data_IF_847991503410
#
_entry.id   IF_847991503410
#
_cell.length_a   1.000
_cell.length_b   1.000
_cell.length_c   1.000
_cell.angle_alpha   90.00
_cell.angle_beta   90.00
_cell.angle_gamma   90.00
#
_symmetry.space_group_name_H-M   'P 1'
#
loop_
_entity.id
_entity.type
_entity.pdbx_description
1 polymer ?
#
# COMPACT_ATOMS: atom_id res chain seq x y z
N UNK A 1 86.80 1.11 -0.99
CA UNK A 1 86.50 0.29 0.11
C UNK A 1 85.14 0.94 0.54
N UNK A 2 84.37 0.24 1.66
CA UNK A 2 83.59 0.34 1.82
C UNK A 2 81.79 0.32 1.38
N UNK A 3 81.34 -0.68 1.10
CA UNK A 3 80.07 -0.93 1.09
C UNK A 3 79.77 -0.15 1.90
N UNK A 4 78.22 0.67 2.32
CA UNK A 4 76.92 0.73 2.79
C UNK A 4 75.84 0.56 2.23
N UNK A 5 75.04 -0.34 2.81
CA UNK A 5 73.71 -1.28 2.98
C UNK A 5 72.37 -0.85 2.18
N UNK A 6 71.95 -1.42 1.52
CA UNK A 6 70.27 -1.33 1.02
C UNK A 6 69.55 -2.07 2.11
N UNK A 7 69.40 -1.57 3.32
CA UNK A 7 68.66 -2.67 4.53
C UNK A 7 67.49 -1.52 5.02
N UNK A 8 66.94 -0.23 4.74
CA UNK A 8 65.81 0.56 5.62
C UNK A 8 64.76 0.95 4.31
N UNK A 9 64.80 0.23 3.72
CA UNK A 9 63.39 1.00 2.43
C UNK A 9 62.67 -0.16 2.18
N UNK A 10 62.37 -1.20 2.67
CA UNK A 10 61.81 -2.48 2.26
C UNK A 10 61.10 -2.78 3.32
N UNK A 11 61.35 -2.36 4.74
CA UNK A 11 60.72 -2.28 5.53
C UNK A 11 59.14 -1.36 6.31
N UNK A 12 59.97 -0.24 5.33
CA UNK A 12 58.52 0.65 5.06
C UNK A 12 57.33 0.69 4.02
N UNK A 13 57.88 0.12 3.24
CA UNK A 13 56.58 -0.29 2.33
C UNK A 13 55.77 -1.63 2.49
N UNK A 14 56.25 -2.61 3.21
CA UNK A 14 55.38 -3.02 4.11
C UNK A 14 54.97 -2.79 4.94
N UNK A 15 54.83 -1.93 6.34
CA UNK A 15 54.14 -1.18 6.84
C UNK A 15 52.67 -0.09 6.18
N UNK A 16 53.24 -0.05 5.36
CA UNK A 16 52.43 1.18 4.43
C UNK A 16 51.02 0.25 3.56
N UNK A 17 51.95 -1.07 3.53
CA UNK A 17 50.60 -1.61 2.78
C UNK A 17 49.63 -2.61 3.66
N UNK A 18 50.26 -2.47 4.47
CA UNK A 18 49.59 -3.58 6.22
C UNK A 18 48.79 -1.93 6.23
N UNK A 19 49.12 -0.84 6.72
CA UNK A 19 48.09 -0.47 6.71
C UNK A 19 47.14 0.33 5.85
N UNK A 20 47.34 -0.27 4.40
CA UNK A 20 46.60 0.35 3.57
C UNK A 20 45.27 -0.86 3.15
N UNK A 21 45.41 -2.24 4.03
CA UNK A 21 44.49 -3.26 3.50
C UNK A 21 44.34 -3.83 5.13
N UNK A 22 44.18 -2.34 5.98
CA UNK A 22 43.58 -2.60 7.02
C UNK A 22 42.35 -1.81 7.47
N UNK A 23 42.28 -1.06 6.54
CA UNK A 23 40.59 -0.90 5.94
C UNK A 23 40.05 -1.80 5.98
N UNK A 24 39.96 -2.58 6.73
CA UNK A 24 38.63 -3.99 6.76
C UNK A 24 37.39 -3.03 6.61
N UNK A 25 36.29 -2.63 5.88
CA UNK A 25 35.32 -2.19 5.54
C UNK A 25 34.66 -2.56 6.63
N UNK A 26 34.72 -1.57 7.85
CA UNK A 26 33.78 -1.58 9.28
C UNK A 26 32.00 -1.87 8.13
N UNK A 27 31.43 -2.92 8.64
CA UNK A 27 30.26 -2.94 8.03
C UNK A 27 29.31 -1.99 9.06
N UNK A 28 28.51 -1.47 7.89
CA UNK A 28 27.17 -0.93 8.04
C UNK A 28 26.39 -1.02 8.08
N UNK A 29 25.70 -0.11 9.10
CA UNK A 29 24.52 -0.37 9.73
C UNK A 29 23.65 0.84 9.27
N UNK A 30 22.41 0.68 8.12
CA UNK A 30 21.77 1.56 7.35
C UNK A 30 20.24 1.52 8.09
N UNK A 31 20.18 2.67 8.84
CA UNK A 31 19.02 2.94 9.96
C UNK A 31 17.93 3.62 8.96
N UNK A 32 16.94 3.28 9.26
CA UNK A 32 15.32 3.18 8.79
C UNK A 32 14.36 3.76 9.51
N UNK A 33 13.68 5.10 9.31
CA UNK A 33 12.28 5.58 9.68
C UNK A 33 11.56 4.51 9.08
N UNK A 34 9.68 4.75 10.27
CA UNK A 34 8.93 3.59 10.01
C UNK A 34 7.93 4.69 10.26
N UNK A 35 6.81 4.48 9.20
CA UNK A 35 5.41 5.22 9.68
C UNK A 35 4.66 3.84 9.59
N UNK A 36 4.04 3.78 10.87
CA UNK A 36 3.10 2.36 10.85
C UNK A 36 1.42 3.26 11.15
N UNK A 37 0.79 2.87 10.80
CA UNK A 37 -0.39 2.79 11.80
C UNK A 37 -0.96 1.42 12.62
N UNK A 38 -0.20 1.82 14.01
CA UNK A 38 -0.78 0.64 14.62
C UNK A 38 -2.05 0.65 15.48
N UNK A 39 -2.32 2.05 15.76
CA UNK A 39 -3.63 1.94 15.99
C UNK A 39 -4.65 3.01 15.64
N UNK A 40 -6.04 2.98 15.37
CA UNK A 40 -6.91 3.80 15.28
C UNK A 40 -6.81 4.96 16.16
N UNK A 41 -7.62 6.21 15.80
CA UNK A 41 -7.48 7.55 16.92
C UNK A 41 -8.66 7.22 18.10
N UNK A 42 -9.10 5.90 18.70
CA UNK A 42 -10.25 5.46 19.09
C UNK A 42 -9.46 4.57 20.19
N UNK A 43 -8.27 4.54 19.79
CA UNK A 43 -7.26 3.52 20.42
C UNK A 43 -7.31 1.96 19.93
N UNK A 44 -8.39 1.49 19.45
CA UNK A 44 -8.31 0.38 18.65
C UNK A 44 -6.73 -0.30 17.81
N UNK A 45 -6.47 -1.18 17.85
CA UNK A 45 -5.49 -1.70 17.33
C UNK A 45 -5.97 -2.03 15.64
N UNK A 46 -4.70 -1.41 14.60
CA UNK A 46 -5.29 -1.48 13.41
C UNK A 46 -4.19 -2.54 12.58
N UNK A 47 -5.01 -3.80 12.70
CA UNK A 47 -4.70 -4.93 12.08
C UNK A 47 -3.39 -5.06 10.85
N UNK A 48 -4.03 -4.28 10.09
CA UNK A 48 -3.40 -3.74 8.66
C UNK A 48 -2.09 -3.02 8.96
N UNK A 49 -2.10 -2.01 9.95
CA UNK A 49 -0.83 -1.38 9.89
C UNK A 49 0.07 -2.38 10.82
N UNK A 50 -0.67 -3.54 11.61
CA UNK A 50 0.46 -4.42 12.35
C UNK A 50 0.61 -4.97 11.25
N UNK A 51 0.04 -6.02 10.50
CA UNK A 51 0.24 -6.97 9.39
C UNK A 51 1.64 -6.00 8.07
N UNK A 52 1.40 -4.85 8.28
CA UNK A 52 2.18 -4.23 7.57
C UNK A 52 3.39 -3.98 8.08
N UNK A 53 4.11 -3.70 9.59
CA UNK A 53 5.27 -3.85 10.15
C UNK A 53 5.73 -5.31 10.35
N UNK A 54 4.86 -6.34 10.24
CA UNK A 54 5.46 -7.54 10.26
C UNK A 54 6.07 -8.12 9.09
N UNK A 55 5.63 -7.33 7.92
CA UNK A 55 6.28 -7.98 6.47
C UNK A 55 7.51 -6.74 6.52
N UNK A 56 7.66 -6.07 7.03
CA UNK A 56 8.63 -5.37 6.83
C UNK A 56 9.50 -5.30 7.66
N UNK A 57 9.67 -6.31 8.69
CA UNK A 57 10.62 -6.73 9.52
C UNK A 57 11.35 -8.20 9.30
N UNK A 58 10.15 -8.66 8.53
CA UNK A 58 10.45 -9.96 7.82
C UNK A 58 11.66 -9.32 6.98
N UNK A 59 11.50 -8.73 6.14
CA UNK A 59 12.01 -7.80 5.33
C UNK A 59 13.49 -7.84 5.51
N UNK A 60 13.90 -7.02 6.73
CA UNK A 60 14.89 -6.75 7.36
C UNK A 60 15.52 -7.85 7.52
N UNK A 61 14.87 -8.69 8.57
CA UNK A 61 15.70 -10.08 8.61
C UNK A 61 16.01 -10.98 7.63
N UNK A 62 15.43 -10.98 6.44
CA UNK A 62 15.84 -12.01 5.30
C UNK A 62 16.79 -11.05 4.57
N UNK A 63 17.14 -9.72 4.17
CA UNK A 63 17.90 -9.07 3.81
C UNK A 63 19.53 -9.61 4.97
N UNK A 64 19.35 -8.88 6.32
CA UNK A 64 20.37 -9.18 6.88
C UNK A 64 21.20 -10.95 7.32
N UNK A 65 20.27 -11.73 7.43
CA UNK A 65 20.56 -13.28 7.26
C UNK A 65 20.92 -13.79 5.83
N UNK A 66 20.19 -13.24 4.65
CA UNK A 66 20.92 -13.96 3.63
C UNK A 66 22.39 -12.91 2.99
N UNK A 67 22.37 -12.18 3.37
CA UNK A 67 23.51 -11.34 3.71
C UNK A 67 23.68 -10.67 2.25
N UNK A 68 22.14 -10.26 1.93
CA UNK A 68 21.80 -9.53 0.75
C UNK A 68 22.56 -8.50 -0.10
N UNK A 69 23.09 -7.68 1.10
CA UNK A 69 23.84 -6.28 1.16
C UNK A 69 25.74 -6.45 1.70
N UNK A 70 25.98 -7.93 1.77
CA UNK A 70 27.22 -8.31 2.07
C UNK A 70 27.16 -8.24 3.84
N UNK A 71 28.20 -7.63 4.28
CA UNK A 71 28.47 -7.45 5.36
C UNK A 71 27.51 -6.51 6.56
N UNK A 72 27.35 -5.32 5.47
CA UNK A 72 26.26 -4.22 6.03
C UNK A 72 25.14 -4.73 6.08
N UNK A 73 23.96 -3.89 7.08
CA UNK A 73 22.91 -4.16 7.35
C UNK A 73 22.01 -3.08 7.19
N UNK A 74 20.45 -3.83 7.31
CA UNK A 74 19.19 -2.92 7.19
C UNK A 74 18.65 -2.80 8.99
N UNK A 75 18.39 -1.94 9.56
CA UNK A 75 18.02 -1.24 11.15
C UNK A 75 16.69 -0.67 10.87
N UNK A 76 16.08 -0.81 11.50
CA UNK A 76 14.65 -0.16 12.01
C UNK A 76 14.71 -0.29 13.77
N UNK A 77 15.10 0.68 14.21
CA UNK A 77 15.07 1.18 15.85
C UNK A 77 13.62 1.52 15.96
N UNK A 78 12.87 0.44 17.34
CA UNK A 78 11.75 1.04 18.12
C UNK A 78 11.24 2.50 17.71
N UNK A 79 12.29 3.17 18.10
CA UNK A 79 12.13 4.66 18.62
C UNK A 79 12.23 5.71 17.35
N UNK A 80 12.27 5.14 16.11
CA UNK A 80 11.90 5.73 14.67
C UNK A 80 10.84 5.21 13.92
N UNK A 81 10.03 4.54 14.53
CA UNK A 81 8.70 4.13 14.40
C UNK A 81 7.87 4.79 15.00
N UNK A 82 7.05 5.76 14.15
CA UNK A 82 5.79 6.63 14.60
C UNK A 82 4.53 5.78 14.13
N UNK A 83 3.65 5.91 14.97
CA UNK A 83 2.24 5.49 14.90
C UNK A 83 1.66 6.96 14.91
N UNK A 84 0.71 6.97 13.62
CA UNK A 84 0.14 8.25 13.00
C UNK A 84 -1.30 8.05 13.13
N UNK A 85 -1.80 7.11 13.33
CA UNK A 85 -3.53 6.75 13.34
C UNK A 85 -3.92 7.04 12.00
N UNK A 86 -3.34 6.44 10.93
CA UNK A 86 -3.46 7.30 9.26
C UNK A 86 -4.08 8.90 9.25
N UNK A 87 -4.04 9.68 10.25
CA UNK A 87 -3.85 11.02 10.57
C UNK A 87 -3.03 12.01 10.34
N UNK A 88 -3.13 13.41 10.24
CA UNK A 88 -1.90 14.74 10.58
C UNK A 88 -1.79 14.59 11.73
N UNK A 89 -1.51 13.43 12.65
CA UNK A 89 -0.77 13.56 13.90
C UNK A 89 0.61 13.19 13.94
N UNK A 90 0.52 13.47 15.26
CA UNK A 90 2.73 13.23 15.36
C UNK A 90 3.48 13.93 14.58
N UNK A 91 2.85 15.16 14.48
CA UNK A 91 4.40 15.79 12.95
C UNK A 91 5.51 16.08 13.68
N UNK A 92 5.45 16.35 15.28
CA UNK A 92 6.83 16.55 16.53
C UNK A 92 7.34 15.34 16.06
N UNK A 93 7.22 14.20 16.29
CA UNK A 93 7.58 13.25 15.91
C UNK A 93 7.92 13.11 14.19
N UNK A 94 7.36 12.67 13.04
CA UNK A 94 8.09 13.08 12.10
C UNK A 94 9.65 13.83 11.75
N UNK A 95 8.82 15.19 12.35
CA UNK A 95 10.18 16.45 12.61
C UNK A 95 11.14 15.51 12.94
N UNK A 96 11.02 15.30 14.22
CA UNK A 96 12.17 14.72 14.80
C UNK A 96 13.00 13.59 14.16
N UNK A 97 12.23 12.61 13.93
CA UNK A 97 12.71 11.33 13.00
C UNK A 97 13.44 11.82 11.64
N UNK A 98 12.64 12.88 10.64
CA UNK A 98 13.37 13.51 9.54
C UNK A 98 14.97 14.32 9.71
N UNK A 99 14.89 14.72 11.08
CA UNK A 99 16.57 15.25 11.80
C UNK A 99 17.27 14.32 11.91
N UNK A 100 17.01 12.95 12.54
CA UNK A 100 18.10 12.26 12.55
C UNK A 100 19.08 11.60 11.16
N UNK A 101 19.94 12.16 11.59
CA UNK A 101 21.40 12.35 10.83
C UNK A 101 21.30 10.35 10.11
N UNK A 102 21.17 9.45 10.95
CA UNK A 102 21.81 8.44 10.76
C UNK A 102 20.58 7.59 9.64
N UNK A 103 19.14 8.04 10.09
CA UNK A 103 17.88 7.77 8.87
C UNK A 103 18.56 7.92 7.53
N UNK A 104 19.20 6.54 6.48
CA UNK A 104 18.70 7.25 5.29
C UNK A 104 17.93 6.88 4.45
N UNK A 105 16.69 6.35 4.60
CA UNK A 105 15.25 6.46 4.16
C UNK A 105 14.28 6.14 5.38
N UNK A 106 13.06 6.84 5.06
CA UNK A 106 11.88 7.22 5.95
C UNK A 106 10.90 5.54 5.04
N UNK A 107 10.32 4.64 5.56
CA UNK A 107 9.13 3.69 5.08
C UNK A 107 7.93 4.18 5.99
N UNK A 108 6.72 4.22 4.52
CA UNK A 108 5.57 4.93 5.04
C UNK A 108 5.11 6.49 4.57
N UNK A 109 4.26 6.41 4.69
CA UNK A 109 2.95 6.10 5.29
C UNK A 109 2.72 5.58 4.44
N UNK A 110 1.30 4.67 5.19
CA UNK A 110 0.13 4.42 3.61
C UNK A 110 -0.93 5.03 3.82
N UNK A 111 -0.97 5.64 4.47
CA UNK A 111 -2.19 7.04 4.39
C UNK A 111 -1.81 8.01 3.25
N UNK A 112 -2.62 8.70 2.29
CA UNK A 112 -2.53 9.46 1.41
C UNK A 112 -1.68 11.10 1.85
N UNK A 113 -2.89 11.98 3.02
CA UNK A 113 -2.61 13.09 3.72
C UNK A 113 -1.14 13.00 3.92
N UNK A 114 -1.01 12.22 5.56
CA UNK A 114 0.54 11.87 5.68
C UNK A 114 1.34 11.79 5.19
N UNK A 115 1.47 10.67 3.59
CA UNK A 115 2.24 10.68 3.45
C UNK A 115 2.68 11.46 2.24
N UNK A 116 1.81 12.60 1.76
CA UNK A 116 1.81 13.99 0.91
C UNK A 116 2.49 15.01 2.35
N UNK A 117 2.25 14.70 2.97
CA UNK A 117 3.07 16.24 3.89
C UNK A 117 4.54 15.66 3.98
N UNK A 118 4.84 13.91 3.85
CA UNK A 118 6.27 13.70 4.31
C UNK A 118 6.38 13.98 2.98
N UNK A 119 5.95 13.31 2.08
CA UNK A 119 6.88 13.66 0.65
C UNK A 119 7.21 14.88 0.45
N UNK A 120 6.81 16.01 1.11
CA UNK A 120 7.08 17.85 1.17
C UNK A 120 8.15 17.92 1.96
N UNK A 121 8.01 17.26 3.65
CA UNK A 121 9.13 17.56 4.25
C UNK A 121 10.45 16.72 3.97
N UNK A 122 10.30 15.03 3.20
CA UNK A 122 10.82 14.36 2.87
C UNK A 122 12.05 15.46 1.53
N UNK A 123 11.33 16.32 1.06
CA UNK A 123 12.06 17.28 0.04
C UNK A 123 12.89 18.11 0.75
N UNK A 124 12.10 18.89 1.70
CA UNK A 124 13.44 19.93 2.31
C UNK A 124 14.03 19.29 3.55
N UNK A 125 13.94 17.56 3.68
CA UNK A 125 14.97 17.64 4.86
C UNK A 125 16.19 16.80 3.86
N UNK A 126 16.01 16.45 2.40
CA UNK A 126 16.33 15.20 2.15
C UNK A 126 16.64 13.64 2.16
N UNK A 127 15.55 13.72 2.31
CA UNK A 127 15.28 12.22 3.07
C UNK A 127 14.36 11.53 2.14
N UNK A 128 15.09 10.27 1.46
CA UNK A 128 13.39 9.58 0.58
C UNK A 128 12.74 9.20 1.44
N UNK A 129 11.35 9.23 1.06
CA UNK A 129 10.35 9.03 1.60
C UNK A 129 9.44 7.60 0.95
N UNK A 130 9.30 6.47 1.61
CA UNK A 130 9.45 5.48 0.32
C UNK A 130 8.00 4.88 1.10
N UNK A 131 6.65 4.76 0.22
CA UNK A 131 5.64 3.95 0.77
C UNK A 131 4.97 2.82 0.39
N UNK A 132 4.53 2.00 1.04
CA UNK A 132 3.67 0.76 0.33
C UNK A 132 2.04 0.77 0.48
N UNK A 133 1.52 2.15 0.89
CA UNK A 133 0.07 2.11 0.54
C UNK A 133 -0.45 2.96 0.05
N UNK A 134 0.44 4.27 0.47
CA UNK A 134 -0.27 5.92 -0.16
C UNK A 134 -0.93 5.74 -1.64
N UNK A 135 -2.01 5.47 -2.19
CA UNK A 135 -2.51 5.43 -3.26
C UNK A 135 -2.88 6.79 -4.07
N UNK A 136 -3.10 8.13 -3.22
CA UNK A 136 -3.83 9.25 -4.04
C UNK A 136 -3.12 9.53 -5.38
N UNK A 137 -3.58 9.92 -6.16
CA UNK A 137 -2.77 10.11 -7.71
C UNK A 137 -1.82 11.08 -7.51
N UNK A 138 -2.34 12.05 -7.25
CA UNK A 138 -1.26 13.53 -6.83
C UNK A 138 0.06 12.84 -6.59
N UNK A 139 0.50 12.34 -5.54
CA UNK A 139 1.72 11.49 -5.26
C UNK A 139 2.27 11.02 -6.61
N UNK A 140 2.20 10.88 -7.55
CA UNK A 140 2.79 10.35 -8.65
C UNK A 140 3.58 11.15 -9.49
N UNK A 141 3.34 12.19 -8.98
CA UNK A 141 3.98 13.95 -9.73
C UNK A 141 5.61 13.92 -9.15
N UNK A 142 6.68 13.43 -9.91
CA UNK A 142 7.85 13.43 -9.83
C UNK A 142 9.14 14.85 -9.21
N UNK A 143 7.99 16.21 -10.29
CA UNK A 143 8.79 17.29 -10.13
C UNK A 143 8.16 17.75 -8.88
N UNK A 144 6.48 17.74 -8.18
CA UNK A 144 6.03 17.90 -7.09
C UNK A 144 6.34 17.44 -5.72
N UNK A 145 7.27 16.10 -5.94
CA UNK A 145 7.28 14.85 -4.53
C UNK A 145 8.78 13.88 -5.21
N UNK A 146 9.79 15.14 -5.45
CA UNK A 146 11.03 14.49 -6.10
C UNK A 146 12.15 13.47 -5.05
N UNK A 147 10.97 13.89 -3.81
CA UNK A 147 12.11 12.57 -2.53
C UNK A 147 11.13 11.44 -2.58
N UNK A 148 9.88 11.23 -3.10
CA UNK A 148 9.00 10.06 -2.89
C UNK A 148 9.07 8.97 -4.20
N UNK A 149 9.14 7.66 -3.85
CA UNK A 149 8.25 6.33 -3.96
C UNK A 149 7.53 5.84 -3.51
N UNK A 150 6.79 5.04 -4.23
CA UNK A 150 6.03 3.85 -4.22
C UNK A 150 5.69 2.78 -4.59
N UNK A 151 5.08 1.49 -3.73
CA UNK A 151 5.09 0.12 -4.46
C UNK A 151 3.69 0.07 -4.43
N UNK A 152 3.04 0.74 -4.69
CA UNK A 152 1.64 0.52 -5.48
C UNK A 152 0.99 1.51 -6.27
N UNK A 153 0.29 1.13 -6.89
CA UNK A 153 -0.50 1.92 -8.16
C UNK A 153 -1.17 3.00 -7.70
N UNK A 154 -1.14 4.07 -8.31
CA UNK A 154 -1.95 5.08 -8.24
C UNK A 154 -3.97 4.72 -8.51
N UNK A 155 -4.65 5.49 -7.52
CA UNK A 155 -5.74 5.38 -7.36
C UNK A 155 -6.57 5.09 -8.54
N UNK A 156 -6.13 6.34 -9.35
CA UNK A 156 -7.20 5.87 -10.93
C UNK A 156 -6.93 4.69 -11.48
N UNK A 157 -6.22 3.71 -11.03
CA UNK A 157 -6.19 2.36 -11.19
C UNK A 157 -7.44 1.06 -10.34
N UNK A 158 -7.85 1.87 -9.28
CA UNK A 158 -8.23 1.11 -8.61
C UNK A 158 -9.68 1.40 -8.66
N UNK A 159 -10.04 2.98 -8.71
CA UNK A 159 -11.38 3.20 -8.79
C UNK A 159 -12.31 3.37 -10.43
N UNK A 160 -10.75 3.19 -11.26
CA UNK A 160 -11.44 3.63 -12.75
C UNK A 160 -12.08 1.77 -13.24
N UNK A 161 -11.53 1.02 -12.27
CA UNK A 161 -12.08 -0.52 -13.07
C UNK A 161 -13.23 -0.81 -11.82
N UNK A 162 -13.61 -0.14 -11.12
CA UNK A 162 -15.28 -0.13 -10.66
C UNK A 162 -15.98 0.35 -10.91
N UNK A 163 -15.75 1.45 -11.81
CA UNK A 163 -16.75 1.92 -12.96
C UNK A 163 -16.77 1.71 -14.52
N UNK A 164 -16.19 1.01 -14.33
CA UNK A 164 -15.63 -0.54 -15.88
C UNK A 164 -16.39 -1.31 -15.54
N UNK A 165 -16.43 -1.95 -14.39
CA UNK A 165 -17.39 -3.27 -13.93
C UNK A 165 -18.75 -2.79 -14.04
N UNK A 166 -19.23 -1.66 -13.23
CA UNK A 166 -20.48 -1.54 -13.45
C UNK A 166 -21.01 -0.70 -14.80
N UNK A 167 -20.23 -0.74 -15.81
CA UNK A 167 -20.51 -0.65 -17.27
C UNK A 167 -20.52 -1.82 -17.66
N UNK A 168 -19.49 -2.98 -17.26
CA UNK A 168 -20.03 -4.49 -17.82
C UNK A 168 -21.42 -5.00 -17.16
N UNK A 169 -21.70 -4.70 -16.26
CA UNK A 169 -22.92 -5.02 -15.91
C UNK A 169 -24.30 -3.97 -16.12
N UNK A 170 -24.29 -2.83 -17.35
CA UNK A 170 -24.98 -2.25 -17.77
C UNK A 170 -25.55 -1.25 -17.14
N UNK A 171 -24.85 -1.28 -16.09
CA UNK A 171 -25.44 0.47 -14.80
C UNK A 171 -25.48 1.62 -15.41
N UNK A 172 -26.23 2.40 -15.68
CA UNK A 172 -26.63 3.54 -16.04
C UNK A 172 -26.65 4.99 -15.03
N UNK A 173 -27.04 4.28 -13.98
CA UNK A 173 -27.46 5.75 -12.48
C UNK A 173 -26.33 5.08 -11.53
N UNK A 174 -26.11 5.82 -10.99
CA UNK A 174 -24.87 5.65 -9.17
C UNK A 174 -25.42 6.31 -8.92
N UNK A 175 -25.30 6.28 -7.46
CA UNK A 175 -24.79 7.45 -6.30
C UNK A 175 -23.40 7.04 -5.68
N UNK A 176 -22.93 8.11 -5.33
CA UNK A 176 -21.65 8.04 -5.11
C UNK A 176 -21.19 8.83 -3.93
N UNK A 177 -20.27 8.32 -2.67
CA UNK A 177 -20.01 8.32 -1.59
C UNK A 177 -18.57 8.40 -1.19
N UNK A 178 -17.96 9.57 -1.05
CA UNK A 178 -16.58 9.87 -0.21
C UNK A 178 -15.90 11.07 0.75
N UNK A 179 -14.81 10.63 0.72
CA UNK A 179 -14.08 11.45 1.61
C UNK A 179 -13.91 12.55 1.18
N UNK A 180 -13.58 13.79 1.64
CA UNK A 180 -12.66 15.11 1.56
C UNK A 180 -11.52 15.14 1.78
N UNK A 181 -10.82 13.83 1.62
CA UNK A 181 -9.54 13.66 2.22
C UNK A 181 -8.45 13.90 1.13
N UNK A 182 -7.24 14.11 0.48
CA UNK A 182 -6.65 13.25 -0.30
C UNK A 182 -6.78 12.49 -1.21
N UNK A 183 -7.19 11.26 -0.90
CA UNK A 183 -7.66 9.93 -1.42
C UNK A 183 -9.19 10.30 -2.18
N UNK A 184 -10.02 10.56 -1.10
CA UNK A 184 -11.09 10.42 -1.64
C UNK A 184 -11.19 11.52 -2.84
N UNK A 185 -11.08 12.71 -2.67
CA UNK A 185 -10.77 13.51 -3.79
C UNK A 185 -10.03 13.51 -4.90
N UNK A 186 -8.82 12.33 -4.70
CA UNK A 186 -8.64 11.88 -5.80
C UNK A 186 -9.41 11.30 -6.60
N UNK A 187 -9.74 10.19 -5.80
CA UNK A 187 -11.09 9.41 -6.50
C UNK A 187 -12.10 9.86 -7.18
N UNK A 188 -12.57 11.11 -6.56
CA UNK A 188 -13.62 11.64 -7.27
C UNK A 188 -13.30 11.94 -8.30
N UNK A 189 -12.60 12.57 -8.71
CA UNK A 189 -11.94 13.11 -10.11
C UNK A 189 -12.23 11.90 -11.18
N UNK A 190 -11.19 10.40 -10.82
CA UNK A 190 -11.31 9.34 -11.51
C UNK A 190 -12.71 8.62 -11.88
N UNK A 191 -13.52 8.31 -10.83
CA UNK A 191 -15.02 8.24 -10.61
C UNK A 191 -15.66 9.19 -11.43
N UNK A 192 -15.62 10.22 -11.62
CA UNK A 192 -16.54 11.18 -12.24
C UNK A 192 -15.76 10.88 -14.06
N UNK A 193 -14.65 11.41 -14.55
CA UNK A 193 -13.80 10.82 -15.57
C UNK A 193 -14.50 9.45 -15.92
N UNK A 194 -14.46 8.35 -15.41
CA UNK A 194 -14.69 7.12 -15.74
C UNK A 194 -16.31 7.03 -16.12
N UNK A 195 -17.08 7.31 -15.20
CA UNK A 195 -18.60 7.70 -15.39
C UNK A 195 -18.59 8.42 -16.85
N UNK A 196 -18.38 9.15 -17.10
CA UNK A 196 -18.76 9.72 -18.37
C UNK A 196 -18.08 8.98 -19.65
N UNK A 197 -17.01 8.36 -19.50
CA UNK A 197 -16.29 7.91 -20.40
C UNK A 197 -17.30 6.37 -20.73
N UNK A 198 -18.31 6.14 -20.24
CA UNK A 198 -18.75 5.09 -19.79
C UNK A 198 -20.29 4.75 -19.85
N UNK A 199 -21.00 6.31 -20.12
CA UNK A 199 -22.29 6.35 -20.20
C UNK A 199 -23.09 6.38 -18.90
N UNK A 200 -22.17 6.61 -17.65
CA UNK A 200 -22.71 6.29 -16.27
C UNK A 200 -22.81 7.76 -15.58
N UNK A 201 -24.35 7.90 -15.06
CA UNK A 201 -24.84 9.22 -14.67
C UNK A 201 -24.86 9.39 -12.94
N UNK A 202 -24.02 10.49 -12.22
CA UNK A 202 -23.98 10.29 -11.03
C UNK A 202 -25.28 11.00 -10.67
N UNK A 203 -26.22 10.69 -10.21
CA UNK A 203 -26.93 10.94 -10.05
C UNK A 203 -27.36 11.98 -8.38
N UNK A 204 -26.63 11.21 -8.03
CA UNK A 204 -26.37 11.98 -6.69
C UNK A 204 -24.47 11.89 -5.79
N UNK A 205 -24.49 12.66 -5.00
CA UNK A 205 -22.93 12.74 -4.58
C UNK A 205 -22.91 13.15 -3.40
N UNK A 206 -21.99 12.50 -2.80
CA UNK A 206 -21.79 13.13 -1.41
C UNK A 206 -20.53 13.21 -0.37
N UNK A 207 -19.96 14.21 0.00
CA UNK A 207 -18.70 14.08 0.46
C UNK A 207 -18.82 14.52 1.59
N UNK A 208 -17.91 13.83 2.29
CA UNK A 208 -18.01 14.06 3.64
C UNK A 208 -16.45 13.63 4.72
N UNK A 209 -16.70 14.18 5.65
CA UNK A 209 -14.75 13.85 6.72
C UNK A 209 -14.88 12.71 7.39
N UNK A 210 -13.72 12.20 6.82
CA UNK A 210 -13.33 10.61 8.04
C UNK A 210 -14.14 10.85 9.69
N UNK A 211 -14.33 9.90 9.84
CA UNK A 211 -15.30 9.78 11.25
C UNK A 211 -16.55 10.60 11.46
N UNK A 212 -17.54 10.18 9.74
CA UNK A 212 -18.48 10.97 9.87
C UNK A 212 -19.38 10.38 11.23
N UNK A 213 -20.11 10.96 11.35
CA UNK A 213 -21.18 10.65 12.12
C UNK A 213 -22.37 9.45 11.82
N UNK A 214 -22.36 8.19 12.45
CA UNK A 214 -23.60 7.26 11.75
C UNK A 214 -25.01 7.92 11.26
N UNK A 215 -25.49 8.88 11.98
CA UNK A 215 -26.89 9.51 11.77
C UNK A 215 -26.67 10.34 9.91
N UNK A 216 -25.69 10.91 9.90
CA UNK A 216 -25.09 11.50 8.56
C UNK A 216 -25.29 10.53 7.36
N UNK A 217 -24.72 9.00 7.57
CA UNK A 217 -25.12 8.09 6.50
C UNK A 217 -26.84 7.69 6.42
N UNK A 218 -27.10 7.44 7.38
CA UNK A 218 -28.66 7.38 7.53
C UNK A 218 -29.26 8.28 6.62
N UNK A 219 -28.77 9.32 7.40
CA UNK A 219 -29.29 10.48 6.11
C UNK A 219 -29.47 10.28 4.39
N UNK A 220 -27.78 10.11 4.08
CA UNK A 220 -27.74 9.81 2.50
C UNK A 220 -28.49 8.49 2.50
N UNK A 221 -28.39 7.68 2.56
CA UNK A 221 -28.96 5.91 2.67
C UNK A 221 -30.50 6.42 2.15
N UNK A 222 -30.88 6.93 2.90
CA UNK A 222 -32.85 7.24 3.08
C UNK A 222 -32.57 7.95 1.79
N UNK A 223 -32.27 9.05 1.29
CA UNK A 223 -32.34 10.18 0.33
C UNK A 223 -32.36 9.44 -0.79
N UNK A 224 -31.28 8.23 -0.78
CA UNK A 224 -30.47 7.50 -2.13
C UNK A 224 -31.87 6.24 -2.17
N UNK A 225 -32.26 5.99 -1.49
CA UNK A 225 -33.61 4.69 -1.56
C UNK A 225 -34.79 5.72 -1.60
N UNK A 226 -35.14 6.67 -1.40
CA UNK A 226 -36.50 7.90 -1.82
C UNK A 226 -36.21 8.13 -3.43
N UNK A 227 -34.09 7.91 -3.83
CA UNK A 227 -34.27 8.64 -5.15
C UNK A 227 -34.96 7.33 -6.44
N UNK A 228 -34.86 6.06 -6.01
CA UNK A 228 -34.86 5.14 -6.50
C UNK A 228 -33.24 4.48 -6.90
N UNK A 229 -32.43 5.34 -6.71
CA UNK A 229 -31.04 4.63 -7.05
C UNK A 229 -30.16 3.33 -6.23
N UNK A 230 -30.17 2.22 -7.51
CA UNK A 230 -29.71 1.32 -6.53
C UNK A 230 -28.58 1.01 -6.40
N UNK A 231 -27.70 1.42 -7.30
CA UNK A 231 -26.00 1.50 -7.39
C UNK A 231 -25.36 2.39 -6.67
N UNK A 232 -24.76 1.88 -5.86
CA UNK A 232 -23.53 2.85 -5.20
C UNK A 232 -22.12 2.34 -4.62
N UNK A 233 -21.38 3.68 -5.16
CA UNK A 233 -19.92 3.71 -5.62
C UNK A 233 -19.43 4.45 -4.39
N UNK A 234 -18.40 3.66 -3.35
CA UNK A 234 -17.81 4.05 -2.16
C UNK A 234 -16.29 3.98 -2.13
N UNK A 235 -15.58 5.60 -1.72
CA UNK A 235 -14.24 5.68 -1.67
C UNK A 235 -14.10 6.41 -0.19
N UNK A 236 -14.19 5.38 0.83
CA UNK A 236 -14.03 5.70 1.95
C UNK A 236 -13.21 4.47 2.70
N UNK A 237 -12.40 5.30 3.98
CA UNK A 237 -11.85 4.26 4.51
C UNK A 237 -12.91 3.22 5.44
N UNK A 238 -12.22 1.71 5.52
CA UNK A 238 -13.15 1.18 6.24
C UNK A 238 -14.63 1.30 7.86
N UNK A 239 -13.57 2.04 8.74
CA UNK A 239 -14.45 2.95 9.48
C UNK A 239 -15.82 3.27 9.23
N UNK A 240 -15.50 3.89 8.15
CA UNK A 240 -16.89 4.63 7.83
C UNK A 240 -17.76 4.09 6.62
N UNK A 241 -16.74 3.11 6.08
CA UNK A 241 -17.44 2.02 4.85
C UNK A 241 -18.40 1.01 5.68
N UNK A 242 -18.10 0.30 7.05
CA UNK A 242 -18.94 0.43 7.97
C UNK A 242 -19.98 0.66 7.98
N UNK A 243 -19.97 1.63 8.70
CA UNK A 243 -21.05 2.80 8.83
C UNK A 243 -21.94 2.76 7.45
N UNK A 244 -21.63 3.09 6.75
CA UNK A 244 -22.63 3.24 5.39
C UNK A 244 -23.28 1.99 5.41
N UNK A 245 -22.50 0.40 5.32
CA UNK A 245 -23.54 -0.44 5.51
C UNK A 245 -24.13 -0.75 6.41
N UNK A 246 -24.39 -0.52 7.90
CA UNK A 246 -25.25 -0.35 8.88
C UNK A 246 -26.50 0.31 8.23
N UNK A 247 -25.78 1.59 7.42
CA UNK A 247 -27.36 2.52 7.04
C UNK A 247 -28.18 1.47 5.83
N UNK A 248 -26.83 0.70 4.98
CA UNK A 248 -27.66 0.11 3.78
C UNK A 248 -28.51 -1.36 4.49
N UNK A 249 -28.42 -1.67 5.66
CA UNK A 249 -29.14 -2.45 5.79
C UNK A 249 -29.91 -1.85 6.95
N UNK A 250 -30.03 -1.08 7.41
CA UNK A 250 -30.88 -0.82 8.42
C UNK A 250 -32.27 -0.42 7.73
N UNK A 251 -31.55 0.13 6.33
CA UNK A 251 -32.95 0.95 5.51
C UNK A 251 -33.65 -0.22 4.56
N UNK A 252 -32.64 -1.38 4.70
CA UNK A 252 -33.17 -2.26 3.58
C UNK A 252 -33.19 -2.24 2.27
N UNK A 253 -31.82 -1.79 1.65
CA UNK A 253 -30.93 -1.52 0.83
C UNK A 253 -30.17 -2.49 -0.06
N UNK A 254 -29.80 -3.86 0.84
CA UNK A 254 -29.13 -4.75 0.99
C UNK A 254 -30.02 -5.96 0.09
N UNK A 255 -30.40 -5.64 -1.04
CA UNK A 255 -31.76 -6.50 -1.28
C UNK A 255 -31.35 -6.71 -2.88
N UNK A 256 -31.84 -7.63 -3.38
CA UNK A 256 -31.48 -7.97 -5.09
C UNK A 256 -32.24 -7.12 -5.89
N UNK A 257 -31.17 -6.50 -6.74
CA UNK A 257 -31.05 -5.45 -7.64
C UNK A 257 -30.27 -3.72 -7.30
N UNK A 258 -29.62 -4.25 -6.31
CA UNK A 258 -29.31 -3.43 -5.44
C UNK A 258 -27.39 -3.96 -5.45
N UNK A 259 -26.60 -2.87 -6.12
CA UNK A 259 -24.51 -3.01 -6.05
C UNK A 259 -24.08 -2.07 -5.33
N UNK A 260 -23.39 -2.41 -4.77
CA UNK A 260 -22.31 -2.02 -3.99
C UNK A 260 -21.22 -1.74 -4.05
N UNK A 261 -20.36 -1.07 -4.65
CA UNK A 261 -18.55 -0.87 -5.18
C UNK A 261 -18.01 -0.05 -4.30
N UNK A 262 -17.10 -0.61 -3.74
CA UNK A 262 -16.03 0.20 -2.41
C UNK A 262 -15.15 -0.37 -2.97
N UNK A 263 -14.53 1.25 -3.00
CA UNK A 263 -12.86 1.17 -3.53
C UNK A 263 -11.61 0.83 -2.07
N UNK A 264 -12.38 0.26 -1.17
CA UNK A 264 -11.44 -0.63 0.02
C UNK A 264 -12.09 -1.52 0.77
N UNK A 265 -11.15 -2.64 0.87
CA UNK A 265 -11.60 -4.33 0.95
C UNK A 265 -10.82 -4.74 2.49
N UNK A 266 -10.79 -3.87 3.11
CA UNK A 266 -9.79 -4.00 4.33
C UNK A 266 -10.87 -4.35 5.36
N UNK A 267 -11.22 -5.10 6.02
CA UNK A 267 -11.91 -5.83 6.97
C UNK A 267 -11.23 -6.42 8.46
N UNK A 268 -11.15 -5.78 9.31
CA UNK A 268 -10.89 -6.30 10.64
C UNK A 268 -11.83 -7.29 11.41
N UNK A 269 -11.53 -7.77 12.09
CA UNK A 269 -12.45 -8.88 12.62
C UNK A 269 -14.01 -8.11 13.56
N UNK A 270 -13.11 -6.93 14.08
CA UNK A 270 -14.30 -6.12 14.20
C UNK A 270 -15.41 -5.17 13.87
N UNK A 271 -15.20 -5.43 12.31
CA UNK A 271 -15.96 -4.71 11.39
C UNK A 271 -17.00 -5.71 10.72
N UNK A 272 -16.51 -6.91 10.78
CA UNK A 272 -17.17 -8.70 10.08
C UNK A 272 -18.73 -8.38 10.47
N UNK A 273 -19.10 -8.35 11.59
CA UNK A 273 -20.49 -8.18 12.08
C UNK A 273 -20.95 -7.44 11.22
N UNK A 274 -20.89 -6.03 10.92
CA UNK A 274 -21.36 -5.32 10.07
C UNK A 274 -21.25 -5.51 9.16
N UNK A 275 -21.00 -6.44 8.05
CA UNK A 275 -20.45 -6.76 6.53
C UNK A 275 -21.40 -7.95 5.96
N UNK A 276 -20.99 -8.82 7.50
CA UNK A 276 -21.50 -10.10 7.44
C UNK A 276 -22.89 -10.45 6.50
N UNK A 277 -24.15 -9.69 6.39
CA UNK A 277 -25.08 -9.41 5.98
C UNK A 277 -25.14 -8.91 4.33
N UNK A 278 -23.56 -8.28 3.88
CA UNK A 278 -23.49 -7.28 2.55
C UNK A 278 -22.83 -8.57 1.66
N UNK A 279 -23.82 -9.27 1.28
CA UNK A 279 -23.56 -10.27 -0.01
C UNK A 279 -23.34 -8.88 -1.47
N UNK A 280 -22.37 -9.37 -2.22
CA UNK A 280 -22.73 -8.80 -3.71
C UNK A 280 -22.24 -7.65 -3.23
N UNK A 281 -21.24 -7.05 -2.92
CA UNK A 281 -20.36 -5.84 -2.74
C UNK A 281 -18.84 -6.34 -3.48
N UNK A 282 -18.66 -5.24 -4.43
CA UNK A 282 -17.24 -5.28 -4.88
C UNK A 282 -16.17 -4.19 -4.30
N UNK A 283 -15.04 -4.84 -4.48
CA UNK A 283 -13.92 -3.43 -4.24
C UNK A 283 -12.48 -4.30 -4.98
N UNK A 284 -12.03 -3.39 -5.59
CA UNK A 284 -10.18 -4.28 -6.31
C UNK A 284 -9.71 -3.87 -5.11
N UNK A 285 -8.04 -5.26 -4.83
CA UNK A 285 -7.16 -5.26 -4.41
C UNK A 285 -6.35 -6.25 -5.21
N UNK A 286 -5.07 -5.61 -4.80
CA UNK A 286 -3.78 -5.82 -5.06
C UNK A 286 -3.84 -7.52 -5.28
N UNK A 287 -3.63 -8.48 -6.50
CA UNK A 287 -3.58 -9.60 -6.53
C UNK A 287 -1.94 -10.16 -6.29
N UNK A 288 -1.96 -11.41 -5.72
CA UNK A 288 -0.61 -11.96 -5.27
C UNK A 288 -0.86 -13.27 -6.17
N UNK A 289 0.16 -12.61 -7.12
CA UNK A 289 0.39 -14.30 -7.29
C UNK A 289 1.11 -15.24 -7.03
N UNK A 290 0.72 -16.89 -6.82
CA UNK A 290 1.69 -17.62 -6.10
C UNK A 290 2.87 -18.03 -6.79
N UNK A 291 3.82 -17.71 -6.17
CA UNK A 291 5.32 -17.57 -6.81
C UNK A 291 6.08 -18.03 -6.00
N UNK A 292 7.44 -18.78 -6.55
CA UNK A 292 8.48 -19.42 -4.84
C UNK A 292 8.96 -18.44 -4.26
N UNK A 293 8.90 -16.95 -4.85
CA UNK A 293 9.05 -15.31 -3.65
C UNK A 293 8.02 -15.52 -2.56
N UNK A 294 6.24 -15.57 -2.98
CA UNK A 294 5.31 -15.37 -2.35
C UNK A 294 5.33 -16.79 -1.32
N UNK A 295 5.67 -17.65 -1.96
CA UNK A 295 5.50 -19.00 -1.01
C UNK A 295 6.68 -19.07 -0.43
N UNK A 296 7.61 -18.68 -0.50
CA UNK A 296 8.50 -18.21 0.64
C UNK A 296 8.04 -17.27 1.87
N UNK A 297 7.49 -16.24 1.49
CA UNK A 297 7.32 -15.09 2.24
C UNK A 297 5.82 -15.58 3.33
N UNK A 298 5.18 -16.22 2.52
CA UNK A 298 4.00 -17.21 3.61
C UNK A 298 4.38 -18.04 4.31
N UNK A 299 5.22 -18.78 4.43
CA UNK A 299 6.40 -19.50 5.43
C UNK A 299 6.70 -18.82 6.79
N UNK A 300 7.62 -17.73 5.68
CA UNK A 300 8.02 -16.74 6.99
C UNK A 300 7.42 -15.95 7.61
N UNK A 301 6.32 -15.34 7.18
CA UNK A 301 4.85 -14.59 7.69
C UNK A 301 4.52 -15.90 9.04
N UNK A 302 3.98 -17.34 8.05
CA UNK A 302 3.29 -18.36 9.59
C UNK A 302 4.42 -18.34 11.07
N UNK A 303 6.21 -18.21 10.57
CA UNK A 303 6.86 -18.69 11.21
C UNK A 303 6.95 -17.44 12.27
N UNK A 304 7.10 -15.89 12.14
CA UNK A 304 7.58 -14.85 12.54
C UNK A 304 5.70 -14.12 13.30
N UNK A 305 4.78 -14.42 12.89
CA UNK A 305 3.58 -14.28 13.34
C UNK A 305 2.81 -15.14 14.00
N UNK A 306 3.10 -16.26 14.12
CA UNK A 306 2.25 -17.46 14.71
C UNK A 306 0.65 -17.24 14.33
N UNK A 307 0.47 -16.81 13.26
CA UNK A 307 -0.74 -16.53 12.59
C UNK A 307 -1.33 -17.43 11.09
N UNK A 308 -1.99 -17.76 10.99
CA UNK A 308 -3.18 -18.20 9.56
C UNK A 308 -2.60 -17.35 8.91
N UNK A 309 -2.45 -17.13 7.22
CA UNK A 309 -2.11 -16.68 6.09
C UNK A 309 -3.22 -16.84 5.12
N UNK A 310 -3.98 -16.18 4.89
CA UNK A 310 -5.15 -15.57 3.48
C UNK A 310 -4.57 -14.47 3.16
N UNK A 311 -4.14 -15.11 1.72
CA UNK A 311 -3.29 -14.70 0.88
C UNK A 311 -4.34 -13.31 0.26
N UNK A 312 -5.41 -13.54 0.14
CA UNK A 312 -6.79 -12.65 -0.30
C UNK A 312 -6.89 -11.26 0.61
N UNK A 313 -6.78 -11.35 1.80
CA UNK A 313 -6.95 -10.65 2.84
C UNK A 313 -6.14 -9.63 2.65
N UNK A 314 -6.95 -8.35 2.63
CA UNK A 314 -6.28 -6.91 2.66
C UNK A 314 -4.95 -6.74 3.90
N UNK A 315 -5.16 -7.20 4.86
CA UNK A 315 -4.02 -7.24 5.74
C UNK A 315 -2.97 -8.31 5.53
N UNK A 316 -3.19 -8.77 4.66
CA UNK A 316 -1.61 -9.86 4.08
C UNK A 316 -0.92 -9.37 2.91
N UNK A 317 -2.13 -8.65 2.32
CA UNK A 317 -1.19 -7.85 1.13
C UNK A 317 -0.82 -6.44 1.57
N UNK A 318 -1.23 -5.77 2.17
CA UNK A 318 -0.79 -4.99 2.56
C UNK A 318 1.22 -5.13 3.43
N UNK A 319 0.60 -6.47 4.04
CA UNK A 319 2.32 -7.22 4.48
C UNK A 319 2.93 -7.14 3.41
N UNK A 320 2.54 -7.92 2.65
CA UNK A 320 3.19 -8.37 0.89
C UNK A 320 4.02 -6.71 0.66
N UNK A 321 3.40 -5.82 0.50
CA UNK A 321 3.52 -4.43 -0.28
C UNK A 321 4.76 -3.95 1.14
N UNK A 322 4.65 -4.08 2.27
CA UNK A 322 5.35 -3.47 2.99
C UNK A 322 6.67 -4.41 3.21
N UNK A 323 6.39 -5.44 2.71
CA UNK A 323 7.70 -6.34 2.54
C UNK A 323 8.47 -6.04 0.99
N UNK A 324 7.68 -5.89 -0.03
CA UNK A 324 8.24 -5.51 -1.22
C UNK A 324 9.33 -4.15 -1.03
N UNK A 325 8.25 -2.75 0.14
CA UNK A 325 9.16 -1.53 0.08
C UNK A 325 10.56 -1.97 0.36
N UNK A 326 10.05 -2.33 1.61
CA UNK A 326 11.97 -2.56 2.40
C UNK A 326 12.97 -3.20 0.97
N UNK A 327 12.46 -4.57 0.79
CA UNK A 327 12.93 -5.09 -0.32
C UNK A 327 13.79 -4.02 -1.52
N UNK A 328 12.94 -2.83 -1.66
CA UNK A 328 12.94 -1.92 -2.94
C UNK A 328 14.35 -1.38 -2.53
N UNK A 329 14.82 -0.44 -1.25
CA UNK A 329 15.39 -0.05 -0.27
C UNK A 329 16.90 -0.39 -0.60
N UNK A 330 16.73 -2.27 -0.39
CA UNK A 330 17.66 -3.09 -0.31
C UNK A 330 18.27 -3.33 -1.90
N UNK A 331 17.86 -3.63 -3.01
CA UNK A 331 18.05 -3.40 -4.25
C UNK A 331 18.64 -2.31 -4.74
N UNK A 332 17.65 -1.03 -4.02
CA UNK A 332 18.32 0.37 -4.29
C UNK A 332 20.18 0.71 -3.78
N UNK A 333 20.22 0.46 -2.41
CA UNK A 333 21.65 0.00 -2.27
C UNK A 333 22.82 -0.72 -2.72
N UNK A 334 22.18 -1.99 -3.08
CA UNK A 334 22.89 -3.00 -3.85
C UNK A 334 23.41 -2.16 -5.46
N UNK A 335 22.13 -1.62 -5.77
CA UNK A 335 22.51 -0.94 -7.26
C UNK A 335 23.70 0.27 -6.71
N UNK A 336 23.17 0.90 -5.84
CA UNK A 336 24.48 2.35 -5.46
C UNK A 336 25.75 1.62 -5.65
N UNK A 337 25.87 0.22 -4.50
CA UNK A 337 27.46 -0.27 -4.69
C UNK A 337 27.97 -0.59 -5.61
N UNK A 338 27.18 -1.06 -6.66
CA UNK A 338 27.38 -1.61 -7.78
C UNK A 338 27.99 -0.50 -8.90
N UNK A 339 27.28 0.52 -8.49
CA UNK A 339 28.03 1.77 -9.31
C UNK A 339 29.57 2.49 -8.50
N UNK A 340 29.91 1.48 -7.71
CA UNK A 340 31.28 2.60 -6.78
C UNK A 340 30.67 4.05 -6.46
N UNK A 341 29.21 4.38 -5.61
CA UNK A 341 28.91 5.23 -5.62
C UNK A 341 28.67 4.98 -3.35
N UNK A 342 29.07 5.79 -2.59
CA UNK A 342 28.25 6.07 -1.32
C UNK A 342 26.79 5.78 -1.39
N UNK A 343 26.38 4.96 0.12
CA UNK A 343 25.22 4.86 0.16
C UNK A 343 24.88 5.75 0.81
N UNK A 344 23.69 6.88 0.10
CA UNK A 344 23.32 8.12 1.03
C UNK A 344 21.86 8.51 0.99
N UNK A 345 21.20 9.73 1.19
CA UNK A 345 20.14 9.90 1.05
C UNK A 345 19.86 10.45 -0.09
N UNK A 346 21.03 10.93 -1.15
CA UNK A 346 21.03 11.81 -2.51
C UNK A 346 20.92 10.55 -3.24
N UNK A 347 21.91 9.51 -3.00
CA UNK A 347 22.43 8.59 -3.86
C UNK A 347 20.91 7.52 -3.58
N UNK A 348 20.52 6.79 -2.43
CA UNK A 348 19.06 6.46 -2.86
C UNK A 348 17.88 7.28 -3.83
N UNK A 349 17.80 8.38 -3.10
CA UNK A 349 16.44 9.32 -4.10
C UNK A 349 17.44 9.03 -5.58
N UNK A 350 18.23 9.13 -5.96
CA UNK A 350 18.56 9.16 -7.24
C UNK A 350 18.15 8.02 -8.03
N UNK A 351 18.76 7.22 -7.61
CA UNK A 351 18.86 5.47 -7.96
C UNK A 351 17.49 4.52 -7.44
N UNK A 352 16.44 4.90 -7.01
CA UNK A 352 15.71 4.00 -6.49
C UNK A 352 14.25 4.01 -7.54
N UNK A 353 13.93 4.38 -8.25
CA UNK A 353 13.34 4.43 -9.34
C UNK A 353 13.85 3.72 -10.75
N UNK A 354 15.90 3.33 -10.43
CA UNK A 354 16.09 2.63 -11.41
C UNK A 354 16.14 1.04 -11.38
N UNK A 355 15.43 0.76 -10.00
CA UNK A 355 15.76 -0.38 -9.97
C UNK A 355 14.35 -1.30 -9.97
N UNK A 356 14.50 -2.90 -10.96
CA UNK A 356 13.67 -3.48 -11.43
C UNK A 356 13.97 -4.92 -10.63
N UNK A 357 12.99 -5.38 -9.68
CA UNK A 357 13.13 -6.90 -9.24
C UNK A 357 11.59 -7.92 -9.09
N UNK A 358 12.02 -8.90 -8.79
CA UNK A 358 10.52 -9.72 -8.59
C UNK A 358 10.15 -9.77 -7.20
N UNK A 359 9.21 -8.79 -6.78
CA UNK A 359 8.73 -8.33 -5.32
C UNK A 359 7.92 -10.21 -4.67
N UNK A 360 7.37 -10.31 -4.02
CA UNK A 360 6.32 -10.97 -3.11
C UNK A 360 4.58 -10.70 -4.12
N UNK A 361 4.83 -8.97 -4.05
CA UNK A 361 3.36 -8.59 -4.71
C UNK A 361 3.59 -8.54 -6.27
N UNK A 362 4.79 -9.33 -6.75
CA UNK A 362 5.06 -9.19 -8.50
C UNK A 362 5.89 -8.39 -8.45
N UNK A 363 6.20 -8.11 -9.93
CA UNK A 363 7.03 -6.66 -10.37
C UNK A 363 7.59 -5.44 -10.00
N UNK A 364 8.58 -5.15 -9.69
CA UNK A 364 8.76 -3.53 -9.10
C UNK A 364 9.64 -2.96 -9.65
N UNK A 365 9.26 -2.00 -10.41
CA UNK A 365 9.42 -1.29 -11.40
C UNK A 365 9.05 0.02 -11.48
N UNK A 366 9.55 0.76 -12.00
CA UNK A 366 9.40 2.76 -12.18
C UNK A 366 9.61 2.88 -13.79
N UNK A 367 8.66 3.91 -13.89
CA UNK A 367 8.87 4.69 -14.93
C UNK A 367 9.68 5.93 -14.46
N UNK A 368 10.49 6.90 -15.66
CA UNK A 368 11.47 7.53 -15.27
C UNK A 368 10.78 8.88 -14.75
N UNK A 369 9.70 8.98 -15.04
CA UNK A 369 8.49 9.88 -14.92
C UNK A 369 7.65 9.96 -13.51
N UNK A 370 7.44 8.87 -12.99
CA UNK A 370 6.23 9.03 -12.04
C UNK A 370 7.03 7.93 -11.37
N UNK A 371 6.27 8.97 -9.91
CA UNK A 371 6.51 8.09 -8.36
C UNK A 371 6.21 6.21 -7.81
N UNK A 372 5.19 6.38 -8.97
CA UNK A 372 4.66 4.72 -8.79
C UNK A 372 5.29 3.94 -9.19
N UNK A 373 4.82 2.27 -8.61
CA UNK A 373 5.23 1.20 -9.05
C UNK A 373 4.40 0.94 -10.89
N UNK A 374 5.20 0.68 -11.54
CA UNK A 374 4.79 0.09 -13.03
C UNK A 374 3.89 -1.53 -13.08
N UNK A 375 2.80 -1.63 -13.08
CA UNK A 375 2.24 -2.43 -13.74
C UNK A 375 1.65 -4.00 -12.28
N UNK A 376 1.46 -2.89 -11.17
CA UNK A 376 0.76 -3.87 -10.02
C UNK A 376 -0.50 -4.67 -10.31
N UNK A 377 -0.65 -5.97 -10.41
CA UNK A 377 -1.71 -6.94 -10.59
C UNK A 377 -2.76 -6.34 -9.51
N UNK A 378 -3.97 -6.28 -9.95
CA UNK A 378 -5.02 -5.98 -9.50
C UNK A 378 -5.98 -6.33 -9.93
N UNK A 379 -7.23 -7.05 -9.01
CA UNK A 379 -8.41 -7.94 -9.05
C UNK A 379 -9.24 -7.22 -8.50
N UNK A 380 -10.87 -7.51 -8.80
CA UNK A 380 -11.27 -7.30 -8.28
C UNK A 380 -12.36 -8.43 -6.90
N UNK A 381 -12.74 -8.10 -6.00
CA UNK A 381 -13.37 -9.36 -5.00
C UNK A 381 -14.76 -8.86 -4.96
N UNK A 382 -15.54 -10.13 -4.83
CA UNK A 382 -16.85 -9.80 -5.00
C UNK A 382 -17.17 -10.79 -3.45
N UNK A 383 -18.33 -10.16 -2.46
CA UNK A 383 -18.38 -10.50 -1.16
C UNK A 383 -19.37 -11.98 -1.13
N UNK A 384 -19.18 -12.98 -0.86
CA UNK A 384 -20.05 -14.40 -1.11
C UNK A 384 -21.32 -14.52 0.74
N UNK A 385 -20.39 -13.41 1.52
CA UNK A 385 -20.75 -13.39 3.13
C UNK A 385 -20.55 -14.14 4.04
N UNK A 386 -20.69 -14.76 4.86
CA UNK A 386 -19.65 -15.44 6.21
C UNK A 386 -19.90 -17.36 5.86
N UNK A 387 -18.77 -17.87 6.22
CA UNK A 387 -18.63 -18.88 6.42
C UNK A 387 -19.10 -19.50 7.91
N UNK A 388 -19.04 -20.76 8.25
CA UNK A 388 -19.47 -21.35 9.48
C UNK A 388 -18.97 -20.45 10.65
N UNK A 389 -17.42 -20.51 10.35
CA UNK A 389 -16.89 -20.22 11.56
C UNK A 389 -17.19 -18.47 11.58
N UNK A 390 -18.05 -17.45 10.91
CA UNK A 390 -17.99 -16.53 10.82
C UNK A 390 -17.34 -15.45 9.98
N UNK A 391 -15.93 -16.10 9.22
CA UNK A 391 -15.34 -15.20 8.20
C UNK A 391 -16.07 -14.89 6.88
N UNK A 392 -15.85 -13.84 6.80
CA UNK A 392 -16.22 -13.22 5.52
C UNK A 392 -15.83 -14.36 4.02
N UNK A 393 -16.10 -14.60 3.22
CA UNK A 393 -15.87 -15.20 1.98
C UNK A 393 -15.76 -14.06 0.94
N UNK A 394 -14.73 -13.71 0.30
CA UNK A 394 -14.20 -12.75 -0.79
C UNK A 394 -13.75 -13.68 -2.15
N UNK A 395 -14.42 -13.86 -2.98
CA UNK A 395 -13.71 -14.63 -4.27
C UNK A 395 -13.29 -13.32 -5.40
N UNK A 396 -12.41 -13.76 -6.19
CA UNK A 396 -11.93 -12.85 -6.88
C UNK A 396 -13.05 -13.20 -8.26
N UNK A 397 -13.34 -12.38 -9.17
CA UNK A 397 -14.71 -12.12 -10.26
C UNK A 397 -14.13 -11.22 -11.45
N UNK A 398 -13.23 -10.60 -10.93
CA UNK A 398 -12.57 -10.19 -12.36
C UNK A 398 -11.08 -9.77 -11.97
N UNK A 399 -9.91 -9.58 -13.28
CA UNK A 399 -8.59 -9.21 -12.78
C UNK A 399 -8.50 -8.02 -14.20
N UNK A 400 -7.03 -7.75 -14.02
CA UNK A 400 -6.79 -6.57 -14.97
C UNK A 400 -5.79 -7.19 -15.88
N UNK A 401 -5.97 -7.75 -17.26
CA UNK A 401 -5.01 -8.43 -18.24
C UNK A 401 -3.73 -7.17 -18.14
N UNK A 402 -2.62 -7.81 -17.59
CA UNK A 402 -1.42 -6.39 -17.62
C UNK A 402 -0.97 -6.50 -18.68
N UNK A 403 -1.72 -7.14 -20.31
CA UNK A 403 -0.69 -6.35 -21.45
C UNK A 403 -1.71 -5.61 -22.38
N UNK A 404 -3.45 -5.35 -22.01
CA UNK A 404 -3.93 -4.94 -22.53
C UNK A 404 -4.74 -3.93 -21.90
N UNK A 405 -4.74 -3.99 -20.00
CA UNK A 405 -4.76 -3.02 -19.28
C UNK A 405 -6.64 -3.09 -19.68
N UNK A 406 -7.34 -4.06 -20.00
CA UNK A 406 -8.87 -4.63 -19.67
C UNK A 406 -8.78 -5.33 -19.03
N UNK A 407 -10.21 -5.16 -18.04
CA UNK A 407 -10.75 -6.21 -17.27
C UNK A 407 -11.33 -6.98 -17.65
N UNK A 408 -11.22 -8.41 -17.24
CA UNK A 408 -11.77 -9.58 -17.68
C UNK A 408 -12.70 -10.09 -16.26
N UNK A 409 -13.74 -10.24 -16.67
CA UNK A 409 -14.70 -10.57 -16.01
C UNK A 409 -15.97 -11.97 -15.80
N UNK A 410 -15.28 -12.53 -14.57
CA UNK A 410 -15.52 -13.70 -14.30
C UNK A 410 -17.38 -14.16 -14.12
N UNK A 411 -18.17 -14.12 -15.12
CA UNK A 411 -19.36 -13.85 -15.08
C UNK A 411 -20.16 -15.06 -13.28
N UNK A 412 -19.74 -16.48 -13.99
CA UNK A 412 -19.78 -17.85 -12.95
C UNK A 412 -19.73 -17.31 -11.80
N UNK A 413 -18.44 -16.42 -10.96
CA UNK A 413 -18.25 -16.37 -9.57
C UNK A 413 -18.93 -15.49 -9.13
N UNK A 414 -19.87 -15.00 -9.60
CA UNK A 414 -20.23 -13.51 -9.13
C UNK A 414 -21.77 -13.96 -8.42
N UNK A 415 -21.56 -13.33 -7.22
CA UNK A 415 -22.93 -13.67 -6.15
C UNK A 415 -23.81 -12.17 -5.89
N UNK A 416 -24.85 -12.19 -6.13
CA UNK A 416 -25.17 -11.07 -6.39
C UNK A 416 -25.88 -10.41 -4.79
N UNK A 417 -26.30 -9.06 -4.63
CA UNK A 417 -27.28 -9.26 -3.04
C UNK A 417 -28.50 -10.40 -3.18
N UNK A 418 -29.36 -10.94 -2.04
CA UNK A 418 -29.85 -11.85 -1.75
C UNK A 418 -29.74 -13.41 -2.03
N UNK A 419 -28.28 -13.64 -2.70
CA UNK A 419 -28.30 -14.73 -2.73
C UNK A 419 -28.01 -15.16 -3.75
N UNK A 420 -28.66 -14.33 -4.94
CA UNK A 420 -28.68 -14.53 -6.36
C UNK A 420 -27.53 -15.14 -7.45
N UNK A 421 -27.37 -15.55 -8.24
CA UNK A 421 -26.47 -15.94 -9.61
C UNK A 421 -26.96 -14.94 -10.49
N UNK A 422 -27.78 -14.89 -10.73
CA UNK A 422 -28.38 -13.80 -11.68
C UNK A 422 -28.53 -12.34 -11.45
N UNK A 423 -27.80 -11.72 -12.41
CA UNK A 423 -27.49 -10.30 -12.64
C UNK A 423 -28.88 -9.25 -13.17
N UNK A 424 -29.10 -8.35 -11.71
CA UNK A 424 -30.37 -7.89 -11.63
C UNK A 424 -31.13 -6.44 -12.40
#
# INVERSE_FOLDING_TARGET
MNSVKPLMMSRFCCLLAIIFIHNTLQAEIFDLGGMYTQHYRDGRYADWGKYSRIGAQIAINKINESKMLGEDKLRMMPENIIDYHCWIENVDAMVKTLKEKSIIAITGAECSDPAEIMANLGALYKIPIISYGANASRLSSTSKYPWFARVVSPSEKYEGYLIELAAHFKVKEIAYLHTIDAWGEGANRVIQSAAYEHDIEIIKRYSFARDTDQVVFDAYIKEIKKLGIKHIVITTPTPDTVKIFKSLHRYGMNIPGNTLYAAELILDNEHLDAVRGSIGYFAPIAKLYRTDVLNTYINDFKVYSDESVDIESGNFIYSALSYDHIMLIANTINLIKKKEKEVNRTNIQEFIRKVNFKGVSGNISFSSDSNDRLDMPLQIMNSHGANIEGEMIFVPIAEINQKTGQLEVYNDKILWPGNTKENP
#
